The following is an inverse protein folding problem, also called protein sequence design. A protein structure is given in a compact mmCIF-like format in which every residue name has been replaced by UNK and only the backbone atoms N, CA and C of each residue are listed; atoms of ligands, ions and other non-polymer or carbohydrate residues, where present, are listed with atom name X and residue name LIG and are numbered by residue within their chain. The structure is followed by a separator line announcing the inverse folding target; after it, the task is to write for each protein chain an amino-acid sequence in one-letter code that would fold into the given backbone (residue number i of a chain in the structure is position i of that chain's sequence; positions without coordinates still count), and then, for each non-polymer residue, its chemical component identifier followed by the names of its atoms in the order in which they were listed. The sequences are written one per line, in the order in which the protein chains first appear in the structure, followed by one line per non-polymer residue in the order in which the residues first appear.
data_IF_620081112737
#
_entry.id   IF_620081112737
#
_cell.length_a   1.000
_cell.length_b   1.000
_cell.length_c   1.000
_cell.angle_alpha   90.00
_cell.angle_beta   90.00
_cell.angle_gamma   90.00
#
_symmetry.space_group_name_H-M   'P 1'
#
loop_
_entity.id
_entity.type
_entity.pdbx_description
1 polymer ?
#
# COMPACT_ATOMS: atom_id res chain seq x y z
N UNK A 1 18.14 -6.14 -0.43
CA UNK A 1 18.75 -4.60 0.29
C UNK A 1 18.96 -4.11 -1.06
N UNK A 2 18.14 -2.81 -0.63
CA UNK A 2 18.40 -1.82 -1.69
C UNK A 2 19.03 -0.64 -1.21
N UNK A 3 20.15 -0.93 -1.90
CA UNK A 3 20.82 0.90 -1.95
C UNK A 3 20.65 1.58 -3.10
N UNK A 4 20.02 2.59 -3.62
CA UNK A 4 19.59 3.45 -4.66
C UNK A 4 20.53 4.54 -3.57
N UNK A 5 21.96 4.06 -3.66
CA UNK A 5 22.74 5.49 -3.31
C UNK A 5 21.88 6.73 -4.53
N UNK A 6 21.19 7.55 -4.55
CA UNK A 6 20.49 8.58 -5.43
C UNK A 6 21.74 9.75 -5.11
N UNK A 7 22.47 9.62 -6.24
CA UNK A 7 23.56 10.74 -6.10
C UNK A 7 22.22 11.76 -6.81
N UNK A 8 22.46 13.38 -5.90
CA UNK A 8 21.77 13.67 -6.33
C UNK A 8 22.22 14.69 -7.31
N UNK A 9 21.00 14.24 -8.31
CA UNK A 9 21.26 14.60 -10.16
C UNK A 9 21.80 16.75 -9.93
N UNK A 10 22.62 16.52 -10.45
CA UNK A 10 23.14 18.02 -10.59
C UNK A 10 23.26 18.73 -11.89
N UNK A 11 22.45 19.71 -11.59
CA UNK A 11 22.25 20.52 -12.97
C UNK A 11 22.90 22.06 -13.25
N UNK A 12 22.85 22.45 -14.48
CA UNK A 12 23.63 23.57 -14.54
C UNK A 12 22.93 24.61 -15.83
N UNK A 13 23.25 25.61 -15.57
CA UNK A 13 22.75 26.60 -17.17
C UNK A 13 22.96 25.40 -18.11
N UNK A 14 21.50 26.13 -18.98
CA UNK A 14 21.84 25.36 -20.85
C UNK A 14 20.94 24.36 -20.38
N UNK A 15 20.82 23.89 -19.31
CA UNK A 15 19.93 22.45 -19.11
C UNK A 15 18.41 22.31 -19.37
N UNK A 16 18.03 21.62 -20.02
CA UNK A 16 16.34 21.45 -20.23
C UNK A 16 15.88 20.32 -19.21
N UNK A 17 14.30 21.01 -18.06
CA UNK A 17 14.11 20.81 -17.04
C UNK A 17 12.62 20.47 -17.21
N UNK A 18 11.99 19.73 -16.47
CA UNK A 18 10.44 19.65 -15.80
C UNK A 18 10.58 19.91 -14.97
N UNK A 19 9.41 20.86 -14.56
CA UNK A 19 9.02 21.23 -13.23
C UNK A 19 7.13 21.35 -12.63
N UNK A 20 6.49 20.14 -12.58
CA UNK A 20 5.30 19.48 -12.50
C UNK A 20 4.61 20.78 -11.42
N UNK A 21 5.14 21.26 -10.63
CA UNK A 21 4.64 22.06 -9.07
C UNK A 21 4.40 23.80 -10.08
N UNK A 22 5.25 23.89 -11.42
CA UNK A 22 4.38 25.19 -11.71
C UNK A 22 4.07 25.00 -13.32
N UNK A 23 3.90 23.57 -14.28
CA UNK A 23 3.28 24.01 -15.58
C UNK A 23 3.99 22.13 -16.02
N UNK A 24 3.56 22.20 -17.22
CA UNK A 24 3.54 20.43 -17.89
C UNK A 24 4.64 21.45 -19.35
N UNK A 25 5.36 22.13 -19.00
CA UNK A 25 6.28 22.67 -20.24
C UNK A 25 7.86 22.42 -19.67
N UNK A 26 8.47 22.46 -20.93
CA UNK A 26 10.01 22.33 -20.42
C UNK A 26 10.69 23.49 -20.46
N UNK A 27 11.50 24.11 -19.36
CA UNK A 27 12.06 25.20 -19.16
C UNK A 27 13.31 25.02 -18.85
N UNK A 28 13.87 26.38 -19.51
CA UNK A 28 15.98 25.98 -20.20
C UNK A 28 16.32 26.84 -18.71
N UNK A 29 17.52 26.24 -17.80
CA UNK A 29 18.22 27.00 -16.86
C UNK A 29 19.13 28.42 -17.08
N UNK A 30 19.19 29.02 -16.66
CA UNK A 30 19.84 29.83 -16.75
C UNK A 30 20.66 30.50 -15.48
N UNK A 31 21.67 31.05 -15.04
CA UNK A 31 22.32 31.31 -14.38
C UNK A 31 22.14 32.80 -13.93
N UNK A 32 21.30 33.40 -12.85
CA UNK A 32 20.94 34.25 -11.96
C UNK A 32 22.23 34.68 -11.51
N UNK A 33 22.50 35.55 -11.78
CA UNK A 33 23.89 36.60 -11.34
C UNK A 33 23.58 37.24 -9.59
N UNK A 34 22.22 37.49 -9.70
CA UNK A 34 21.90 38.18 -8.92
C UNK A 34 21.53 38.05 -7.54
N UNK A 35 21.27 36.70 -7.66
CA UNK A 35 21.11 35.16 -6.69
C UNK A 35 21.89 34.18 -6.46
N UNK A 36 22.89 34.11 -7.48
CA UNK A 36 23.87 33.42 -7.07
C UNK A 36 23.22 31.85 -7.40
N UNK A 37 22.11 31.87 -8.27
CA UNK A 37 21.79 30.56 -8.09
C UNK A 37 21.03 30.11 -9.56
N UNK A 38 20.68 28.81 -10.02
CA UNK A 38 20.17 28.59 -11.25
C UNK A 38 18.68 29.08 -11.71
N UNK A 39 18.36 29.60 -12.40
CA UNK A 39 16.68 30.01 -12.72
C UNK A 39 16.00 29.56 -13.89
N UNK A 40 15.09 29.83 -13.83
CA UNK A 40 13.80 29.42 -14.88
C UNK A 40 12.50 30.78 -14.81
N UNK A 41 12.28 31.21 -16.16
CA UNK A 41 11.24 31.69 -16.63
C UNK A 41 9.73 31.44 -16.72
N UNK A 42 8.73 31.22 -16.38
CA UNK A 42 7.40 31.14 -17.23
C UNK A 42 6.15 32.04 -16.36
N UNK A 43 5.32 32.36 -17.43
CA UNK A 43 4.20 32.40 -16.97
C UNK A 43 4.82 34.93 -16.58
N UNK A 44 5.54 34.76 -17.06
CA UNK A 44 6.23 36.07 -16.12
C UNK A 44 6.60 36.01 -15.25
N UNK A 45 6.76 35.05 -14.44
CA UNK A 45 7.61 34.71 -13.10
C UNK A 45 9.20 34.11 -13.31
N UNK A 46 9.78 34.88 -12.71
CA UNK A 46 11.53 33.70 -12.74
C UNK A 46 11.43 33.17 -10.98
N UNK A 47 11.82 31.76 -11.15
CA UNK A 47 11.54 30.33 -10.36
C UNK A 47 13.24 30.22 -10.05
N UNK A 48 13.49 30.26 -8.84
CA UNK A 48 15.08 30.13 -8.52
C UNK A 48 15.23 28.77 -8.09
N UNK A 49 16.47 28.30 -8.16
CA UNK A 49 17.18 26.55 -7.92
C UNK A 49 18.24 26.90 -7.19
N UNK A 50 18.70 26.66 -6.15
CA UNK A 50 19.68 26.69 -5.17
C UNK A 50 20.24 25.40 -5.29
N UNK A 51 21.59 25.16 -5.11
CA UNK A 51 22.48 23.85 -4.80
C UNK A 51 22.05 23.18 -3.26
N UNK A 52 21.76 24.38 -2.16
CA UNK A 52 21.18 23.60 -1.20
C UNK A 52 19.75 22.94 -1.17
N UNK A 53 19.23 22.82 -2.28
CA UNK A 53 17.58 22.58 -2.20
C UNK A 53 16.50 23.12 -1.94
N UNK A 54 17.10 24.68 -1.39
CA UNK A 54 15.83 26.22 -0.83
C UNK A 54 16.18 26.54 -2.19
N UNK A 55 14.65 27.24 -2.00
CA UNK A 55 14.42 28.59 -3.25
C UNK A 55 13.89 29.48 -2.30
N UNK A 56 13.90 30.17 -2.74
CA UNK A 56 13.60 31.77 -1.55
C UNK A 56 12.11 32.30 -1.78
N UNK A 57 11.19 32.40 -1.23
CA UNK A 57 10.11 33.14 -0.05
C UNK A 57 8.87 32.85 -0.15
N UNK A 58 8.36 31.77 -0.84
CA UNK A 58 7.14 31.26 -0.86
C UNK A 58 7.04 29.39 -0.90
N UNK A 59 7.33 29.11 -0.04
CA UNK A 59 6.94 27.41 0.01
C UNK A 59 6.32 26.56 -1.14
N UNK A 60 7.13 26.51 -1.92
CA UNK A 60 6.37 25.69 -2.75
C UNK A 60 8.07 24.84 -3.61
N UNK A 61 8.93 23.89 -2.93
CA UNK A 61 10.22 23.77 -3.76
C UNK A 61 10.03 23.26 -4.55
N UNK A 62 10.97 23.74 -5.55
CA UNK A 62 10.32 23.19 -7.47
C UNK A 62 10.99 21.64 -7.69
N UNK A 63 10.60 20.79 -7.38
CA UNK A 63 10.74 19.66 -8.14
C UNK A 63 11.35 19.80 -9.26
N UNK A 64 12.48 19.86 -9.66
CA UNK A 64 13.26 19.84 -11.07
C UNK A 64 13.43 18.22 -11.37
N UNK A 65 13.76 18.03 -12.57
CA UNK A 65 13.80 16.91 -13.55
C UNK A 65 14.29 17.20 -14.43
N UNK A 66 15.58 16.61 -15.14
CA UNK A 66 16.17 16.61 -16.57
C UNK A 66 14.86 16.07 -17.41
N UNK A 67 15.10 17.20 -18.45
CA UNK A 67 14.09 16.94 -19.20
C UNK A 67 14.58 15.46 -20.41
N UNK A 68 14.16 14.12 -19.75
CA UNK A 68 14.87 13.25 -20.47
C UNK A 68 13.47 12.38 -21.41
N UNK A 69 13.11 11.40 -22.14
CA UNK A 69 12.36 10.53 -22.12
C UNK A 69 11.56 9.77 -21.02
N UNK A 70 12.63 9.44 -19.73
CA UNK A 70 12.07 8.77 -18.88
C UNK A 70 11.77 9.58 -18.09
N UNK A 71 12.25 10.61 -17.40
CA UNK A 71 11.20 11.69 -16.63
C UNK A 71 9.82 12.12 -17.36
N UNK A 72 9.60 12.19 -18.51
CA UNK A 72 8.56 12.66 -19.52
C UNK A 72 7.38 11.93 -19.05
N UNK A 73 8.08 10.23 -19.45
CA UNK A 73 7.08 9.26 -18.76
C UNK A 73 6.84 9.19 -17.89
N UNK A 74 7.34 9.49 -16.76
CA UNK A 74 7.30 9.11 -15.16
C UNK A 74 6.55 9.98 -14.56
N UNK A 75 6.97 11.53 -14.92
CA UNK A 75 5.94 12.48 -15.24
C UNK A 75 4.39 12.21 -15.61
N UNK A 76 4.10 11.50 -16.09
CA UNK A 76 2.74 11.59 -17.73
C UNK A 76 2.38 10.71 -16.70
N UNK A 77 3.03 9.55 -15.90
CA UNK A 77 2.23 8.52 -15.12
C UNK A 77 1.86 9.14 -13.82
N UNK A 78 2.42 9.98 -12.99
CA UNK A 78 2.62 10.41 -12.05
C UNK A 78 1.16 11.50 -11.85
N UNK A 79 1.66 12.35 -12.75
CA UNK A 79 0.66 13.58 -12.71
C UNK A 79 -0.67 13.74 -14.19
N UNK A 80 -0.51 12.95 -14.75
CA UNK A 80 -1.49 13.02 -16.29
C UNK A 80 -2.13 11.52 -16.36
N UNK A 81 -2.26 10.67 -15.16
CA UNK A 81 -3.00 9.89 -15.00
C UNK A 81 -4.47 9.74 -15.09
N UNK A 82 -4.92 9.61 -15.94
CA UNK A 82 -5.75 8.70 -16.47
C UNK A 82 -5.69 7.39 -15.61
N UNK A 83 -6.54 7.20 -14.84
CA UNK A 83 -5.91 5.52 -13.92
C UNK A 83 -6.24 4.54 -15.52
N UNK A 84 -5.35 4.45 -16.32
CA UNK A 84 -5.61 3.35 -17.19
C UNK A 84 -5.19 2.46 -16.33
N UNK A 85 -6.09 1.80 -15.51
CA UNK A 85 -5.19 0.75 -14.23
C UNK A 85 -4.07 -0.18 -15.07
N UNK A 86 -2.60 -0.01 -14.87
CA UNK A 86 -1.72 -0.90 -15.32
C UNK A 86 -2.33 -2.27 -14.63
N UNK A 87 -2.87 -2.89 -15.36
CA UNK A 87 -2.80 -4.32 -14.85
C UNK A 87 -1.46 -4.64 -14.92
N UNK A 88 -0.78 -4.73 -13.30
CA UNK A 88 0.10 -5.90 -13.12
C UNK A 88 0.08 -6.85 -13.79
N UNK A 89 0.65 -7.41 -15.24
CA UNK A 89 0.43 -8.67 -15.42
C UNK A 89 0.98 -9.72 -14.85
N UNK A 90 0.30 -10.67 -13.99
CA UNK A 90 1.06 -11.62 -13.54
C UNK A 90 1.77 -12.39 -14.35
N UNK A 91 3.13 -12.41 -14.59
CA UNK A 91 3.61 -13.21 -15.70
C UNK A 91 3.69 -14.74 -15.67
N UNK A 92 2.62 -15.58 -16.38
CA UNK A 92 2.55 -16.85 -15.69
C UNK A 92 3.72 -18.41 -16.82
N UNK A 93 4.31 -17.57 -17.62
CA UNK A 93 4.55 -17.96 -18.69
C UNK A 93 5.71 -18.38 -18.45
N UNK A 94 6.80 -18.61 -17.43
CA UNK A 94 7.57 -19.70 -16.90
C UNK A 94 7.02 -20.24 -15.84
N UNK A 95 7.26 -21.37 -15.62
CA UNK A 95 6.73 -22.40 -14.07
C UNK A 95 7.88 -21.91 -13.39
N UNK A 96 7.84 -20.49 -13.08
CA UNK A 96 8.16 -20.54 -11.34
C UNK A 96 6.99 -21.07 -10.62
N UNK A 97 7.84 -21.57 -9.67
CA UNK A 97 7.11 -22.16 -8.46
C UNK A 97 6.41 -21.65 -7.49
N UNK A 98 5.90 -20.79 -7.94
CA UNK A 98 5.12 -19.69 -6.89
C UNK A 98 3.92 -19.98 -7.63
N UNK A 99 2.98 -20.23 -7.10
CA UNK A 99 1.76 -20.08 -8.07
C UNK A 99 1.34 -18.60 -7.35
N UNK A 100 0.88 -17.67 -8.03
CA UNK A 100 -0.04 -16.39 -7.98
C UNK A 100 -1.55 -16.39 -7.07
N UNK A 101 -1.97 -17.11 -6.15
CA UNK A 101 -3.07 -16.70 -6.07
C UNK A 101 -3.97 -15.18 -6.15
N UNK A 102 -4.42 -14.96 -6.84
CA UNK A 102 -4.90 -13.29 -6.90
C UNK A 102 -6.08 -13.21 -6.22
N UNK A 103 -6.41 -12.46 -4.48
CA UNK A 103 -7.58 -12.34 -3.68
C UNK A 103 -7.85 -10.88 -4.15
N UNK A 104 -8.92 -10.65 -4.03
CA UNK A 104 -9.01 -8.75 -4.07
C UNK A 104 -8.76 -8.65 -2.34
N UNK A 105 -8.11 -7.23 -1.97
CA UNK A 105 -7.41 -6.74 -1.02
C UNK A 105 -8.67 -7.00 -0.33
N UNK A 106 -9.98 -6.67 -0.85
CA UNK A 106 -11.32 -6.77 0.40
C UNK A 106 -11.31 -7.73 0.92
N UNK A 107 -11.44 -8.87 0.32
CA UNK A 107 -11.40 -10.67 0.86
C UNK A 107 -10.63 -10.38 1.46
N UNK A 108 -9.20 -10.29 1.42
CA UNK A 108 -8.63 -10.48 2.68
C UNK A 108 -8.38 -9.73 4.03
N UNK A 109 -8.96 -8.64 3.12
CA UNK A 109 -9.41 -7.63 4.90
C UNK A 109 -10.53 -7.90 5.64
N UNK A 110 -11.58 -8.64 4.52
CA UNK A 110 -12.66 -9.81 5.77
C UNK A 110 -12.01 -10.54 6.63
N UNK A 111 -11.23 -11.56 5.96
CA UNK A 111 -10.87 -12.38 6.40
C UNK A 111 -9.98 -11.65 7.72
N UNK A 112 -9.02 -10.97 7.31
CA UNK A 112 -8.31 -10.57 9.02
C UNK A 112 -9.31 -10.20 9.78
N UNK A 113 -10.19 -9.23 9.12
CA UNK A 113 -11.24 -8.39 10.30
C UNK A 113 -12.08 -9.83 10.86
N UNK A 114 -12.41 -10.86 10.46
CA UNK A 114 -12.95 -12.19 10.88
C UNK A 114 -12.03 -12.70 12.01
N UNK A 115 -10.78 -13.59 11.70
CA UNK A 115 -9.91 -13.65 12.32
C UNK A 115 -9.54 -13.28 13.75
N UNK A 116 -9.54 -11.34 13.46
CA UNK A 116 -8.95 -11.12 15.04
C UNK A 116 -10.06 -10.82 15.59
N UNK A 117 -11.64 -10.93 14.93
CA UNK A 117 -12.73 -10.93 16.17
C UNK A 117 -12.78 -12.25 16.82
N UNK A 118 -12.46 -13.06 16.25
CA UNK A 118 -12.57 -14.27 16.73
C UNK A 118 -11.25 -14.64 17.71
N UNK A 119 -10.38 -13.80 17.59
CA UNK A 119 -9.30 -14.23 18.51
C UNK A 119 -9.60 -13.55 19.46
N UNK A 120 -10.57 -12.01 19.82
CA UNK A 120 -10.62 -11.26 20.77
C UNK A 120 -11.42 -12.25 21.81
N UNK A 121 -12.58 -12.76 20.68
CA UNK A 121 -13.54 -13.77 21.49
C UNK A 121 -13.62 -15.08 21.97
N UNK A 122 -12.17 -15.68 21.41
CA UNK A 122 -11.43 -16.74 22.22
C UNK A 122 -11.47 -16.44 23.49
N UNK A 123 -10.35 -15.15 23.37
CA UNK A 123 -10.14 -15.09 25.02
C UNK A 123 -10.93 -14.38 25.81
N UNK A 124 -11.99 -13.80 25.52
CA UNK A 124 -13.14 -13.26 26.09
C UNK A 124 -13.58 -14.76 26.79
N UNK A 125 -14.23 -15.87 26.51
CA UNK A 125 -14.09 -17.05 26.48
C UNK A 125 -13.37 -17.30 27.40
N UNK A 126 -12.36 -17.66 27.42
CA UNK A 126 -11.33 -17.66 28.47
C UNK A 126 -11.63 -17.09 29.20
N UNK A 127 -11.17 -15.46 29.35
CA UNK A 127 -11.73 -15.03 30.84
C UNK A 127 -12.71 -15.91 31.67
N UNK A 128 -13.95 -16.06 31.09
CA UNK A 128 -15.22 -16.03 31.40
C UNK A 128 -15.35 -17.73 31.81
N UNK A 129 -14.49 -18.52 31.46
CA UNK A 129 -14.18 -19.62 31.93
C UNK A 129 -13.41 -19.85 33.19
N UNK A 130 -12.29 -19.01 33.09
CA UNK A 130 -11.38 -18.69 34.13
C UNK A 130 -12.64 -18.47 35.63
N UNK A 131 -13.77 -17.46 35.33
CA UNK A 131 -14.43 -16.99 36.23
C UNK A 131 -15.31 -18.46 36.81
N UNK A 132 -15.76 -18.98 35.98
CA UNK A 132 -16.72 -20.27 36.00
C UNK A 132 -15.75 -21.39 37.14
N UNK A 133 -14.38 -21.55 36.95
CA UNK A 133 -13.12 -22.73 37.38
C UNK A 133 -13.00 -21.67 38.83
N UNK A 134 -12.75 -20.84 39.08
CA UNK A 134 -12.56 -19.81 40.07
C UNK A 134 -13.69 -19.62 41.37
N UNK A 135 -14.72 -20.20 41.01
CA UNK A 135 -15.70 -20.05 41.34
C UNK A 135 -16.31 -17.89 42.12
N UNK A 136 -15.81 -17.49 40.50
CA UNK A 136 -16.03 -16.56 40.95
C UNK A 136 -17.25 -15.37 40.92
N UNK A 137 -18.44 -16.21 40.27
CA UNK A 137 -19.31 -15.96 40.02
C UNK A 137 -20.61 -16.54 40.72
N UNK A 138 -21.92 -16.56 41.50
CA UNK A 138 -22.59 -17.35 41.47
C UNK A 138 -23.33 -18.34 40.56
N UNK A 139 -23.47 -19.80 40.85
CA UNK A 139 -23.70 -21.07 40.36
C UNK A 139 -25.12 -20.69 39.45
N UNK A 140 -25.87 -20.21 39.75
CA UNK A 140 -27.26 -19.85 38.71
C UNK A 140 -26.66 -18.62 37.62
N UNK A 141 -25.06 -17.90 37.88
CA UNK A 141 -24.78 -16.84 36.74
C UNK A 141 -23.87 -17.70 35.49
N UNK A 142 -22.97 -18.88 36.43
CA UNK A 142 -22.26 -19.86 35.40
C UNK A 142 -22.94 -20.28 34.66
N UNK A 143 -23.89 -21.00 34.96
CA UNK A 143 -24.78 -21.81 33.61
C UNK A 143 -24.92 -20.87 32.71
N UNK A 144 -25.37 -19.36 33.04
CA UNK A 144 -25.79 -18.73 32.11
C UNK A 144 -25.00 -18.21 31.09
N UNK A 145 -23.60 -17.93 31.94
CA UNK A 145 -22.72 -18.13 31.48
C UNK A 145 -21.49 -18.85 30.61
N UNK A 146 -21.68 -19.93 30.92
CA UNK A 146 -21.26 -21.62 29.95
C UNK A 146 -21.99 -21.51 29.24
N UNK A 147 -23.16 -21.73 29.10
CA UNK A 147 -24.07 -21.15 27.63
C UNK A 147 -24.18 -20.32 27.17
N UNK A 148 -24.03 -19.03 27.54
CA UNK A 148 -23.77 -17.95 26.57
C UNK A 148 -22.14 -18.53 25.51
N UNK A 149 -20.96 -18.85 26.49
CA UNK A 149 -19.56 -19.40 25.85
C UNK A 149 -19.78 -20.31 25.12
N UNK A 150 -20.92 -21.96 25.03
CA UNK A 150 -20.74 -22.45 24.18
C UNK A 150 -21.27 -22.03 22.97
N UNK A 151 -22.65 -21.53 22.97
CA UNK A 151 -23.70 -20.50 21.74
C UNK A 151 -22.42 -19.69 21.01
N UNK A 152 -21.77 -18.92 21.73
CA UNK A 152 -20.86 -18.00 21.40
C UNK A 152 -19.58 -18.71 20.38
N UNK A 153 -19.12 -19.77 20.95
CA UNK A 153 -17.52 -21.05 20.59
C UNK A 153 -18.40 -21.24 19.38
N UNK A 154 -19.59 -22.05 19.33
CA UNK A 154 -20.25 -22.63 18.18
C UNK A 154 -20.91 -21.82 16.98
N UNK A 155 -21.33 -20.37 17.24
CA UNK A 155 -21.25 -19.17 16.41
C UNK A 155 -19.61 -19.29 15.39
N UNK A 156 -19.07 -19.20 15.70
CA UNK A 156 -17.28 -18.93 15.77
C UNK A 156 -16.71 -19.73 15.14
N UNK A 157 -16.95 -20.70 15.70
CA UNK A 157 -16.85 -22.12 14.44
C UNK A 157 -17.74 -22.26 13.04
N UNK A 158 -19.13 -21.82 13.44
CA UNK A 158 -19.28 -21.85 11.55
C UNK A 158 -18.81 -20.91 10.88
N UNK A 159 -18.53 -19.38 11.35
CA UNK A 159 -18.05 -18.29 10.83
C UNK A 159 -16.80 -18.50 10.24
N UNK A 160 -15.64 -19.20 11.12
CA UNK A 160 -14.42 -19.75 10.69
C UNK A 160 -14.53 -20.68 9.76
N UNK A 161 -15.62 -21.56 9.24
CA UNK A 161 -15.02 -22.45 8.76
C UNK A 161 -15.88 -22.47 7.58
N UNK A 162 -16.72 -21.43 7.44
CA UNK A 162 -17.23 -20.21 6.17
C UNK A 162 -16.00 -19.67 5.69
N UNK A 163 -15.63 -18.92 6.30
CA UNK A 163 -14.22 -18.36 5.85
C UNK A 163 -13.21 -19.54 5.07
N UNK A 164 -12.75 -20.57 5.64
CA UNK A 164 -11.78 -21.03 5.76
C UNK A 164 -12.74 -21.99 4.14
N UNK A 165 -14.34 -22.60 3.95
CA UNK A 165 -14.23 -22.70 2.80
C UNK A 165 -14.09 -21.55 1.72
N UNK A 166 -14.08 -20.48 2.02
CA UNK A 166 -13.80 -19.78 1.14
C UNK A 166 -12.38 -19.46 0.57
N UNK A 167 -11.26 -19.68 1.23
CA UNK A 167 -10.42 -19.71 1.07
C UNK A 167 -9.51 -20.95 0.47
N UNK A 168 -10.33 -22.05 0.50
CA UNK A 168 -10.09 -23.30 -0.08
C UNK A 168 -10.71 -23.76 -1.21
N UNK A 169 -12.31 -22.40 -1.41
CA UNK A 169 -12.19 -22.17 -2.91
C UNK A 169 -11.26 -21.55 -3.58
N UNK A 170 -10.88 -20.68 -3.19
CA UNK A 170 -9.93 -19.96 -4.34
C UNK A 170 -8.80 -20.78 -4.29
N UNK A 171 -8.03 -21.56 -3.55
CA UNK A 171 -7.37 -22.69 -3.96
C UNK A 171 -6.99 -23.57 -4.56
N UNK A 172 -8.40 -23.91 -4.48
CA UNK A 172 -9.05 -24.90 -5.38
C UNK A 172 -9.23 -24.25 -7.26
N UNK A 173 -9.04 -23.37 -7.18
CA UNK A 173 -8.50 -22.95 -8.55
C UNK A 173 -7.07 -23.07 -8.76
N UNK A 174 -6.34 -23.44 -8.27
CA UNK A 174 -4.74 -23.17 -8.27
C UNK A 174 -4.34 -24.49 -8.57
N UNK A 175 -3.56 -25.19 -8.82
CA UNK A 175 -3.01 -26.83 -9.01
C UNK A 175 -2.94 -27.36 -7.78
N UNK A 176 -2.69 -26.74 -6.78
CA UNK A 176 -3.09 -27.16 -5.44
C UNK A 176 -4.02 -27.78 -5.20
N UNK A 177 -5.52 -27.39 -5.76
CA UNK A 177 -6.46 -28.56 -6.11
C UNK A 177 -7.31 -29.13 -6.62
N UNK A 178 -5.50 -29.60 -7.39
CA UNK A 178 -6.11 -31.31 -8.09
C UNK A 178 -5.61 -32.23 -7.20
N UNK A 179 -4.88 -32.02 -5.68
CA UNK A 179 -4.16 -33.28 -5.04
C UNK A 179 -5.89 -34.32 -4.79
N UNK A 180 -5.44 -35.36 -5.80
CA UNK A 180 -6.55 -35.98 -5.99
C UNK A 180 -7.64 -36.89 -6.79
N UNK A 181 -6.75 -36.71 -8.08
CA UNK A 181 -6.96 -37.28 -9.31
C UNK A 181 -5.66 -37.55 -10.24
N UNK A 182 -4.85 -38.62 -9.78
CA UNK A 182 -3.94 -39.75 -11.09
C UNK A 182 -5.32 -40.81 -11.51
#
# INVERSE_FOLDING_TARGET
MSNLNSTPATFKAGDSVLCPSVGNGTYQLFNDKEYGCLGFTTNGKTYHYRNDGKVSRDDAAPSLFHDTLANRQAIATLYNGNQTSQRTVIDITEPNDNEVIVMSSFELSDIACDLESAAVVISDIGKLLALIHYEKIETHTAISMARLTHDTTETWHELLQSQLGSINKTLAMTRYGKEGSQ
#
